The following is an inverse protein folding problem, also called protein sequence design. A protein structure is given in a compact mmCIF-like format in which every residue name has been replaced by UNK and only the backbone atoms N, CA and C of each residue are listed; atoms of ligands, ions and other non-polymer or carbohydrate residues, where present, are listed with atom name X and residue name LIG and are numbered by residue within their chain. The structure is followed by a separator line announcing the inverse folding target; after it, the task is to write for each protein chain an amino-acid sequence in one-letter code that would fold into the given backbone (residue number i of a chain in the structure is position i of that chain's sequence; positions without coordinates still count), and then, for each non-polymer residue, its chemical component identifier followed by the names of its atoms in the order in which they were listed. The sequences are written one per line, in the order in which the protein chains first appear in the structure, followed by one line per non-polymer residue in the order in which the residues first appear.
data_IF_042265096626
#
_entry.id   IF_042265096626
#
_cell.length_a   1.000
_cell.length_b   1.000
_cell.length_c   1.000
_cell.angle_alpha   90.00
_cell.angle_beta   90.00
_cell.angle_gamma   90.00
#
_symmetry.space_group_name_H-M   'P 1'
#
loop_
_entity.id
_entity.type
_entity.pdbx_description
1 polymer ?
#
# COMPACT_ATOMS: atom_id res chain seq x y z
N UNK A 1 -4.83 -21.97 -8.06
CA UNK A 1 -4.36 -20.81 -8.54
C UNK A 1 -4.16 -19.58 -7.19
N UNK A 2 -2.45 -18.93 -8.16
CA UNK A 2 -2.37 -17.98 -7.33
C UNK A 2 -2.66 -16.69 -8.12
N UNK A 3 -2.81 -15.78 -6.84
CA UNK A 3 -3.09 -14.66 -7.56
C UNK A 3 -1.87 -13.39 -8.16
N UNK A 4 -2.40 -12.64 -8.85
CA UNK A 4 -1.23 -12.07 -9.19
C UNK A 4 -0.66 -10.82 -8.56
N UNK A 5 -1.84 -10.14 -7.91
CA UNK A 5 -1.72 -8.58 -6.98
C UNK A 5 -1.94 -9.26 -5.54
N UNK A 6 -1.51 -8.84 -4.64
CA UNK A 6 -2.12 -9.18 -3.57
C UNK A 6 -1.89 -7.95 -2.86
N UNK A 7 -2.49 -7.56 -1.83
CA UNK A 7 -2.57 -6.20 -0.89
C UNK A 7 -2.62 -6.73 0.62
N UNK A 8 -1.47 -5.98 1.14
CA UNK A 8 -1.61 -6.60 2.52
C UNK A 8 -2.02 -5.01 3.29
N UNK A 9 -2.90 -5.05 3.97
CA UNK A 9 -3.48 -3.74 4.58
C UNK A 9 -3.59 -3.82 6.07
N UNK A 10 -2.95 -2.64 5.95
CA UNK A 10 -2.51 -2.32 7.78
C UNK A 10 -3.09 -1.28 8.27
N UNK A 11 -2.88 -1.05 9.00
CA UNK A 11 -2.80 0.36 10.17
C UNK A 11 -1.78 1.04 11.17
N UNK A 12 -1.31 2.07 11.26
CA UNK A 12 -0.11 2.59 11.86
C UNK A 12 -0.32 3.32 13.17
N UNK A 13 0.06 4.62 13.81
CA UNK A 13 -0.15 5.54 14.23
C UNK A 13 -0.92 6.54 14.35
N UNK A 14 -1.86 6.93 15.34
CA UNK A 14 -3.42 7.86 14.70
C UNK A 14 -2.78 9.11 14.12
N UNK A 15 -1.32 9.57 14.36
CA UNK A 15 -0.72 10.63 14.48
C UNK A 15 0.01 11.14 12.78
N UNK A 16 0.10 9.64 12.35
CA UNK A 16 0.35 9.62 10.49
C UNK A 16 -0.61 9.94 9.77
N UNK A 17 -0.30 9.83 8.64
CA UNK A 17 -1.83 9.56 7.54
C UNK A 17 -1.77 8.51 6.74
N UNK A 18 -1.36 8.38 5.73
CA UNK A 18 -1.22 7.21 4.47
C UNK A 18 -0.05 6.93 4.14
N UNK A 19 0.37 5.32 3.90
CA UNK A 19 1.34 5.00 3.46
C UNK A 19 1.11 3.74 2.12
N UNK A 20 1.88 4.04 1.15
CA UNK A 20 1.50 2.75 0.50
C UNK A 20 3.06 2.55 0.00
N UNK A 21 3.49 1.50 -0.71
CA UNK A 21 4.46 1.03 -1.58
C UNK A 21 4.73 1.94 -2.34
N UNK A 22 6.22 2.39 -3.28
CA UNK A 22 7.19 1.15 -3.05
C UNK A 22 8.39 1.61 -1.21
N UNK A 23 8.92 0.72 -0.95
CA UNK A 23 9.42 0.82 0.17
C UNK A 23 10.96 0.93 -0.68
N UNK A 24 12.11 1.45 0.43
CA UNK A 24 13.10 1.87 -0.10
C UNK A 24 14.22 1.16 -0.40
N UNK A 25 14.76 1.11 -1.54
CA UNK A 25 15.88 0.13 -2.35
C UNK A 25 16.52 -0.66 -1.16
N UNK A 26 17.31 -0.19 0.10
CA UNK A 26 17.61 -0.85 0.82
C UNK A 26 17.10 -2.33 1.81
N UNK A 27 15.69 -2.25 1.25
CA UNK A 27 14.69 -3.03 1.76
C UNK A 27 14.12 -4.42 0.82
N UNK A 28 15.12 -4.09 -0.37
CA UNK A 28 14.74 -5.24 -1.35
C UNK A 28 15.11 -6.87 -1.03
N UNK A 29 14.69 -7.40 -1.54
CA UNK A 29 15.41 -9.11 -1.46
C UNK A 29 16.14 -9.09 -2.61
N UNK A 30 17.60 -9.50 -2.23
CA UNK A 30 18.12 -10.18 -3.83
C UNK A 30 17.50 -11.42 -4.83
N UNK A 31 16.79 -11.83 -3.83
CA UNK A 31 15.91 -13.51 -4.51
C UNK A 31 14.79 -12.74 -5.39
N UNK A 32 14.02 -11.73 -5.20
CA UNK A 32 12.83 -11.27 -6.14
C UNK A 32 13.54 -10.71 -7.16
N UNK A 33 12.51 -10.49 -8.34
CA UNK A 33 13.49 -10.15 -9.60
C UNK A 33 12.89 -8.38 -9.22
N UNK A 34 14.24 -7.94 -9.80
CA UNK A 34 13.51 -6.04 -9.86
C UNK A 34 12.37 -5.66 -10.17
N UNK A 35 11.88 -6.60 -11.25
CA UNK A 35 10.72 -6.35 -12.05
C UNK A 35 9.34 -6.00 -11.42
N UNK A 36 9.22 -6.75 -10.12
CA UNK A 36 8.12 -7.45 -8.50
C UNK A 36 8.41 -5.67 -8.02
N UNK A 37 9.09 -5.01 -7.98
CA UNK A 37 9.71 -3.68 -7.40
C UNK A 37 9.62 -2.63 -8.16
N UNK A 38 9.45 -2.74 -9.64
CA UNK A 38 9.35 -1.30 -10.21
C UNK A 38 7.71 -1.70 -10.30
N UNK A 39 7.34 -2.67 -10.13
CA UNK A 39 5.73 -2.65 -10.74
C UNK A 39 5.36 -2.49 -9.37
N UNK A 40 5.43 -2.26 -8.61
CA UNK A 40 4.84 -1.49 -6.90
C UNK A 40 5.31 0.19 -7.60
N UNK A 41 6.07 0.75 -7.93
CA UNK A 41 5.93 1.84 -8.47
C UNK A 41 4.94 2.64 -9.41
N UNK A 42 4.47 1.15 -10.64
CA UNK A 42 3.57 1.29 -10.94
C UNK A 42 2.27 1.78 -10.58
N UNK A 43 2.05 0.67 -10.13
CA UNK A 43 0.94 0.43 -8.70
C UNK A 43 0.73 1.93 -7.99
N UNK A 44 2.11 2.17 -7.36
CA UNK A 44 2.23 3.56 -6.81
C UNK A 44 1.21 4.84 -7.29
N UNK A 45 0.85 5.18 -8.40
CA UNK A 45 0.09 6.01 -9.13
C UNK A 45 -1.20 5.70 -9.22
N UNK A 46 -1.63 4.81 -9.03
CA UNK A 46 -2.80 4.57 -9.16
C UNK A 46 -3.29 4.72 -7.30
N UNK A 47 -2.34 4.53 -6.48
CA UNK A 47 -2.83 4.44 -5.04
C UNK A 47 -2.53 5.81 -4.84
N UNK A 48 -1.87 7.01 -5.30
CA UNK A 48 -1.67 8.57 -5.28
C UNK A 48 -2.78 9.15 -6.01
N UNK A 49 -3.44 8.70 -7.40
CA UNK A 49 -4.56 8.87 -7.81
C UNK A 49 -6.10 8.83 -6.97
N UNK A 50 -5.89 7.94 -6.48
CA UNK A 50 -7.08 7.64 -5.62
C UNK A 50 -7.38 8.29 -4.14
N UNK A 51 -6.10 8.39 -3.43
CA UNK A 51 -5.95 9.18 -2.25
C UNK A 51 -6.08 10.68 -3.19
N UNK A 52 -5.38 11.53 -3.73
CA UNK A 52 -5.63 12.71 -4.24
C UNK A 52 -6.95 13.47 -4.92
N UNK A 53 -8.13 12.52 -5.33
CA UNK A 53 -9.23 12.54 -5.42
C UNK A 53 -10.07 12.28 -4.46
N UNK A 54 -9.76 12.01 -3.12
CA UNK A 54 -10.33 11.79 -2.01
C UNK A 54 -9.82 12.96 -1.04
N UNK A 55 -8.87 13.82 -1.25
CA UNK A 55 -8.27 14.88 -0.50
C UNK A 55 -7.77 14.16 0.60
N UNK A 56 -6.87 12.63 0.92
CA UNK A 56 -6.20 12.37 1.68
C UNK A 56 -4.57 12.52 1.63
N UNK A 57 -4.14 12.83 2.81
CA UNK A 57 -2.55 13.28 2.53
C UNK A 57 -2.09 12.09 3.15
N UNK A 58 -1.19 11.75 2.00
CA UNK A 58 -0.18 10.11 2.14
C UNK A 58 1.46 10.52 2.11
N UNK A 59 2.67 9.45 2.15
CA UNK A 59 3.66 9.09 1.91
C UNK A 59 4.10 7.96 1.42
N UNK A 60 5.45 7.86 0.65
CA UNK A 60 5.82 6.87 0.14
C UNK A 60 7.31 6.87 -0.20
N UNK A 61 7.52 5.75 -0.55
CA UNK A 61 8.97 5.72 -0.69
C UNK A 61 10.38 5.41 0.68
N UNK A 62 9.47 5.28 1.67
CA UNK A 62 10.46 5.65 3.02
C UNK A 62 9.50 4.59 4.26
N UNK A 63 10.05 4.16 5.01
CA UNK A 63 9.91 3.40 6.12
C UNK A 63 9.34 1.84 6.14
N UNK A 64 9.30 1.93 5.34
CA UNK A 64 9.10 0.15 5.53
C UNK A 64 9.89 -0.38 4.90
N UNK A 65 9.84 -2.15 4.89
CA UNK A 65 10.09 -2.72 4.78
C UNK A 65 9.62 -3.95 3.83
N UNK A 66 10.53 -4.60 2.30
CA UNK A 66 9.59 -5.60 1.91
C UNK A 66 11.13 -6.45 1.16
N UNK A 67 11.52 -7.12 2.60
CA UNK A 67 12.35 -8.04 2.31
C UNK A 67 12.45 -9.41 2.53
N UNK A 68 11.35 -9.46 3.62
CA UNK A 68 11.28 -11.10 4.25
C UNK A 68 10.44 -11.90 3.38
N UNK A 69 10.21 -13.27 3.49
CA UNK A 69 9.05 -14.01 2.93
C UNK A 69 8.30 -14.33 4.14
N UNK A 70 8.27 -13.75 5.22
CA UNK A 70 7.45 -13.82 6.60
C UNK A 70 6.22 -12.66 5.97
N UNK A 71 6.76 -11.54 5.24
CA UNK A 71 5.73 -10.57 5.58
C UNK A 71 4.78 -10.57 3.91
N UNK A 72 3.71 -9.81 4.53
CA UNK A 72 2.40 -10.62 3.44
C UNK A 72 2.61 -9.84 2.87
N UNK A 73 2.73 -8.80 2.55
CA UNK A 73 3.35 -8.44 1.13
C UNK A 73 4.43 -8.48 0.24
N UNK A 74 5.73 -9.50 0.76
CA UNK A 74 6.23 -9.68 -0.03
C UNK A 74 6.57 -11.26 -0.03
N UNK A 75 6.03 -11.84 0.93
CA UNK A 75 5.35 -13.82 0.39
C UNK A 75 5.03 -14.01 -0.91
N UNK A 76 4.00 -13.08 -1.21
CA UNK A 76 3.49 -13.19 -2.89
C UNK A 76 4.37 -12.95 -3.77
N UNK A 77 5.41 -11.76 -3.72
CA UNK A 77 6.47 -11.73 -4.75
C UNK A 77 7.50 -13.34 -5.15
N UNK A 78 7.57 -13.96 -3.77
CA UNK A 78 8.53 -15.01 -3.76
C UNK A 78 7.73 -15.92 -4.93
N UNK A 79 6.28 -16.03 -5.36
CA UNK A 79 5.83 -16.59 -6.17
C UNK A 79 5.61 -16.38 -7.59
N UNK A 80 5.93 -15.30 -7.69
CA UNK A 80 5.76 -14.20 -8.89
C UNK A 80 4.47 -13.45 -9.05
N UNK A 81 4.23 -13.86 -7.73
CA UNK A 81 2.99 -12.56 -7.35
C UNK A 81 3.50 -10.76 -7.74
N UNK A 82 3.08 -9.90 -7.48
CA UNK A 82 3.31 -8.63 -7.36
C UNK A 82 2.51 -7.78 -5.57
N UNK A 83 3.46 -7.90 -4.71
CA UNK A 83 2.98 -7.97 -3.26
C UNK A 83 2.99 -6.42 -2.80
N UNK A 84 1.97 -5.43 -2.12
CA UNK A 84 2.06 -4.75 -1.94
C UNK A 84 1.64 -4.18 -0.42
N UNK A 85 2.40 -3.20 0.58
CA UNK A 85 1.84 -3.11 1.85
C UNK A 85 0.98 -2.04 1.38
N UNK A 86 0.30 -1.23 2.20
CA UNK A 86 -0.49 0.15 2.51
C UNK A 86 -0.78 -0.20 4.42
N UNK A 87 -0.71 1.53 4.56
CA UNK A 87 -0.92 1.81 6.18
C UNK A 87 -1.69 2.97 6.22
N UNK A 88 -2.70 2.67 7.05
CA UNK A 88 -3.81 3.86 7.00
C UNK A 88 -3.31 4.45 8.92
N UNK A 89 -3.24 5.60 8.67
CA UNK A 89 -3.65 5.80 10.24
C UNK A 89 -4.61 5.43 11.12
N UNK A 90 -4.40 5.46 11.88
CA UNK A 90 -5.50 4.24 12.64
C UNK A 90 -6.28 4.73 13.40
N UNK A 91 -7.65 4.96 13.33
CA UNK A 91 -8.87 5.32 14.06
C UNK A 91 -9.21 4.09 14.91
N UNK A 92 -8.49 3.25 15.40
CA UNK A 92 -8.88 2.63 16.04
C UNK A 92 -10.49 1.53 15.99
N UNK A 93 -11.33 2.06 14.74
CA UNK A 93 -12.48 1.81 14.64
C UNK A 93 -13.64 2.68 15.57
N UNK A 94 -12.77 3.74 15.91
CA UNK A 94 -13.56 4.74 16.51
C UNK A 94 -13.15 6.43 16.17
N UNK A 95 -13.59 7.51 16.89
CA UNK A 95 -13.07 8.85 16.35
C UNK A 95 -11.83 8.56 17.68
N UNK A 96 -10.79 9.19 16.53
CA UNK A 96 -9.52 10.10 17.89
C UNK A 96 -9.45 11.28 17.34
N UNK A 97 -9.07 11.95 18.18
CA UNK A 97 -7.57 13.10 17.58
C UNK A 97 -6.71 12.72 17.34
N UNK A 98 -6.19 13.60 16.09
CA UNK A 98 -4.49 13.41 16.03
C UNK A 98 -3.77 14.98 15.73
N UNK A 99 -2.89 14.76 15.50
CA UNK A 99 -1.95 16.05 15.56
C UNK A 99 -2.46 16.73 13.61
N UNK A 100 -3.23 16.25 12.75
CA UNK A 100 -4.43 16.25 11.76
C UNK A 100 -5.42 16.26 11.83
N UNK A 101 -5.95 16.83 13.08
CA UNK A 101 -7.28 17.00 13.50
C UNK A 101 -8.50 15.77 13.98
N UNK A 102 -9.64 15.45 13.39
CA UNK A 102 -10.49 14.37 14.26
C UNK A 102 -10.35 13.23 13.25
N UNK A 103 -9.32 12.31 13.42
CA UNK A 103 -9.81 10.57 12.75
C UNK A 103 -10.81 9.87 13.06
N UNK A 104 -11.46 9.73 11.99
CA UNK A 104 -12.77 8.86 11.82
C UNK A 104 -12.83 7.57 11.54
N UNK A 105 -13.70 6.69 11.82
CA UNK A 105 -13.64 5.28 11.25
C UNK A 105 -13.96 5.19 9.74
N UNK A 106 -15.21 6.11 9.48
CA UNK A 106 -15.31 5.83 8.32
C UNK A 106 -14.47 6.50 7.11
N UNK A 107 -13.44 7.69 7.89
CA UNK A 107 -12.65 8.20 6.96
C UNK A 107 -11.30 6.79 6.82
N UNK A 108 -11.21 6.05 7.65
CA UNK A 108 -10.19 5.31 6.94
C UNK A 108 -10.16 4.23 6.54
N UNK A 109 -11.58 4.00 6.84
CA UNK A 109 -12.54 2.97 5.38
C UNK A 109 -12.08 3.62 4.19
N UNK A 110 -12.88 4.54 3.96
CA UNK A 110 -12.68 4.91 2.57
C UNK A 110 -11.61 5.35 2.19
N UNK A 111 -10.09 5.54 2.63
CA UNK A 111 -9.13 5.48 1.84
C UNK A 111 -8.81 3.85 2.08
N UNK A 112 -9.04 2.96 2.88
CA UNK A 112 -8.73 1.43 1.96
C UNK A 112 -9.07 1.07 0.86
N UNK A 113 -10.49 1.39 1.16
CA UNK A 113 -11.50 0.85 -0.26
C UNK A 113 -10.68 1.43 -1.54
N UNK A 114 -10.42 3.20 -1.44
CA UNK A 114 -9.87 3.67 -2.55
C UNK A 114 -8.92 3.11 -3.34
N UNK A 115 -7.55 2.76 -2.55
CA UNK A 115 -6.50 2.74 -2.48
C UNK A 115 -7.12 1.10 -3.18
N UNK A 116 -7.56 0.11 -2.60
CA UNK A 116 -7.83 -1.75 -3.29
C UNK A 116 -8.45 -1.36 -4.16
N UNK A 117 -9.39 -0.62 -4.75
CA UNK A 117 -9.94 -0.58 -6.05
C UNK A 117 -9.03 0.42 -7.15
N UNK A 118 -8.17 1.02 -6.49
CA UNK A 118 -6.88 1.98 -7.28
C UNK A 118 -5.59 0.98 -7.67
N UNK A 119 -5.49 -0.26 -7.07
CA UNK A 119 -4.61 -1.51 -7.04
C UNK A 119 -5.32 -2.41 -8.09
N UNK A 120 -6.68 -2.05 -8.19
CA UNK A 120 -7.31 -3.29 -9.06
C UNK A 120 -7.69 -2.64 -10.98
N UNK A 121 -7.63 -1.25 -10.43
CA UNK A 121 -7.36 -0.48 -11.43
C UNK A 121 -6.09 -0.54 -12.18
N UNK A 122 -5.27 -0.59 -11.73
CA UNK A 122 -3.88 -0.62 -11.63
C UNK A 122 -3.65 -1.58 -12.34
N UNK A 123 -3.85 -3.05 -11.85
CA UNK A 123 -3.20 -4.46 -12.30
C UNK A 123 -4.10 -4.86 -13.48
N UNK A 124 -5.35 -4.43 -13.64
CA UNK A 124 -5.75 -4.37 -15.12
C UNK A 124 -5.74 -3.71 -16.29
N UNK A 125 -5.02 -2.42 -16.08
CA UNK A 125 -4.21 -1.99 -17.32
C UNK A 125 -3.40 -2.00 -17.69
N UNK A 126 -2.57 -2.27 -16.73
CA UNK A 126 -0.65 -2.43 -16.67
C UNK A 126 -0.62 -4.26 -17.06
N UNK A 127 -2.27 -4.75 -17.25
CA UNK A 127 -2.01 -6.20 -17.53
C UNK A 127 -1.20 -6.85 -18.68
N UNK A 128 -0.72 -5.66 -19.61
CA UNK A 128 0.07 -6.13 -20.73
C UNK A 128 1.62 -6.09 -20.09
N UNK A 129 2.23 -5.64 -19.22
CA UNK A 129 3.53 -5.41 -18.50
C UNK A 129 4.14 -3.40 -19.19
#
# INVERSE_FOLDING_TARGET
WYPNVQIDFHEMGKDSTYYFEPSPKSMHSPLIPAASYEFNKTLARYHAQALDALGSLYYTGENFDNFSPVYGSTYPDFHGAVGVTVEQASSRGRVQESVNGLLTFPFTIRNQVATGLGTVRGAVTERSG
#
